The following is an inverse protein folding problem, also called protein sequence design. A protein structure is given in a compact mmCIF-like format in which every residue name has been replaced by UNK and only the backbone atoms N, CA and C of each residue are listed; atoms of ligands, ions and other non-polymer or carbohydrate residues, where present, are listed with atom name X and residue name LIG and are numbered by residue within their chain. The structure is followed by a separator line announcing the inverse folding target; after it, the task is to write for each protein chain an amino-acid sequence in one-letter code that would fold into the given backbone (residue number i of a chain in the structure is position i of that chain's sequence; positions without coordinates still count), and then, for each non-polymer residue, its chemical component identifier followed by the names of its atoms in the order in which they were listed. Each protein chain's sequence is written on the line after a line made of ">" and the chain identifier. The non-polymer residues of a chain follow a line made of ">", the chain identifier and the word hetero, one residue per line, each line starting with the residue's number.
data_IF_455541519784
#
_entry.id   IF_455541519784
#
_cell.length_a   1.000
_cell.length_b   1.000
_cell.length_c   1.000
_cell.angle_alpha   90.00
_cell.angle_beta   90.00
_cell.angle_gamma   90.00
#
_symmetry.space_group_name_H-M   'P 1'
#
loop_
_entity.id
_entity.type
_entity.pdbx_description
1 polymer ?
#
# COMPACT_ATOMS: atom_id res chain seq x y z
N UNK A 1 1.15 -9.14 -13.10
CA UNK A 1 2.25 -9.53 -12.17
C UNK A 1 1.97 -8.63 -10.70
N UNK A 2 2.16 -9.10 -9.72
CA UNK A 2 2.35 -8.52 -8.32
C UNK A 2 3.32 -7.10 -8.81
N UNK A 3 2.81 -6.53 -7.55
CA UNK A 3 4.24 -5.16 -7.24
C UNK A 3 4.78 -6.11 -5.73
N UNK A 4 4.10 -7.18 -5.00
CA UNK A 4 4.69 -7.78 -4.03
C UNK A 4 5.73 -8.65 -4.32
N UNK A 5 6.57 -8.73 -3.28
CA UNK A 5 7.41 -9.91 -3.28
C UNK A 5 7.48 -11.29 -2.20
N UNK A 6 7.84 -12.04 -2.13
CA UNK A 6 8.02 -12.82 -1.33
C UNK A 6 8.89 -12.80 -0.25
N UNK A 7 8.19 -12.53 1.24
CA UNK A 7 8.64 -12.18 2.53
C UNK A 7 9.88 -13.02 2.72
N UNK A 8 10.02 -14.21 2.03
CA UNK A 8 10.77 -15.55 2.76
C UNK A 8 11.82 -15.83 1.85
N UNK A 9 11.87 -15.62 0.33
CA UNK A 9 12.52 -15.74 -0.51
C UNK A 9 12.90 -14.37 -1.48
N UNK A 10 12.74 -13.52 -1.42
CA UNK A 10 12.18 -12.48 -2.59
C UNK A 10 12.03 -12.34 -3.64
N UNK A 11 11.26 -13.77 -3.97
CA UNK A 11 11.08 -14.23 -5.56
C UNK A 11 9.88 -13.61 -5.99
N UNK A 12 9.75 -13.33 -7.19
CA UNK A 12 8.10 -12.37 -7.45
C UNK A 12 6.63 -13.09 -7.23
N UNK A 13 5.78 -12.98 -6.83
CA UNK A 13 4.68 -13.10 -6.03
C UNK A 13 3.83 -12.60 -7.74
N UNK A 14 3.05 -13.92 -7.24
CA UNK A 14 2.00 -14.27 -8.97
C UNK A 14 0.48 -14.40 -7.72
N UNK A 15 -0.49 -13.50 -8.30
CA UNK A 15 -1.56 -13.41 -7.61
C UNK A 15 -2.38 -14.19 -8.34
N UNK A 16 -3.56 -15.36 -7.93
CA UNK A 16 -3.76 -16.47 -8.47
C UNK A 16 -5.30 -16.46 -7.53
N UNK A 17 -6.43 -17.23 -7.84
CA UNK A 17 -8.19 -16.54 -7.15
C UNK A 17 -7.88 -16.89 -5.82
N UNK A 18 -7.38 -17.32 -5.48
CA UNK A 18 -7.23 -17.21 -3.19
C UNK A 18 -6.04 -17.17 -3.13
N UNK A 19 -4.71 -17.05 -3.26
CA UNK A 19 -3.54 -16.69 -2.96
C UNK A 19 -2.85 -16.02 -3.70
N UNK A 20 -1.22 -15.42 -2.88
CA UNK A 20 -0.34 -15.31 -3.73
C UNK A 20 0.83 -16.35 -3.69
N UNK A 21 1.61 -16.91 -5.00
CA UNK A 21 2.76 -17.37 -4.68
C UNK A 21 3.78 -17.35 -5.66
N UNK A 22 4.61 -18.16 -5.19
CA UNK A 22 6.23 -17.69 -5.46
C UNK A 22 6.77 -18.89 -6.40
N UNK A 23 7.85 -18.74 -6.86
CA UNK A 23 8.25 -20.01 -7.78
C UNK A 23 8.96 -20.62 -6.61
N UNK A 24 9.50 -20.53 -5.68
CA UNK A 24 10.17 -21.08 -4.49
C UNK A 24 9.10 -21.90 -3.49
N UNK A 25 7.24 -21.87 -4.02
CA UNK A 25 6.64 -22.65 -3.45
C UNK A 25 5.65 -22.05 -2.17
N UNK A 26 6.40 -20.61 -1.73
CA UNK A 26 5.77 -20.51 -0.92
C UNK A 26 4.07 -19.83 -1.24
N UNK A 27 3.22 -19.92 -0.61
CA UNK A 27 1.88 -19.53 -0.59
C UNK A 27 1.26 -18.68 0.33
N UNK A 28 0.98 -17.51 0.11
CA UNK A 28 0.07 -16.38 1.09
C UNK A 28 -1.71 -16.33 0.77
N UNK A 29 -2.42 -16.72 1.58
CA UNK A 29 -3.72 -17.12 1.42
C UNK A 29 -4.76 -15.18 1.37
N UNK A 30 -5.31 -14.91 0.64
CA UNK A 30 -6.12 -14.16 0.13
C UNK A 30 -7.02 -13.90 1.13
N UNK A 31 -7.21 -13.30 2.39
CA UNK A 31 -8.36 -12.67 2.69
C UNK A 31 -9.67 -12.68 1.90
N UNK A 32 -10.91 -12.45 2.96
CA UNK A 32 -11.95 -13.07 2.19
C UNK A 32 -12.36 -11.35 1.35
N UNK A 33 -11.64 -9.96 2.49
CA UNK A 33 -12.02 -8.65 1.84
C UNK A 33 -10.60 -8.02 0.67
N UNK A 34 -10.12 -9.65 0.42
CA UNK A 34 -9.13 -8.92 -0.72
C UNK A 34 -7.63 -8.39 -0.18
N UNK A 35 -7.08 -8.40 0.92
CA UNK A 35 -5.83 -8.26 1.03
C UNK A 35 -5.03 -9.74 1.38
N UNK A 36 -3.57 -9.98 1.67
CA UNK A 36 -2.70 -10.75 2.07
C UNK A 36 -1.97 -10.22 3.41
N UNK A 37 -1.53 -11.24 4.40
CA UNK A 37 -0.21 -11.17 5.16
C UNK A 37 0.78 -11.55 4.32
N UNK A 38 1.83 -10.35 4.37
CA UNK A 38 3.09 -10.52 4.19
C UNK A 38 3.82 -10.45 5.12
N UNK A 39 3.75 -10.17 6.29
CA UNK A 39 4.63 -9.83 7.67
C UNK A 39 5.10 -11.41 8.39
N UNK A 40 6.18 -11.41 8.32
CA UNK A 40 6.79 -12.50 8.99
C UNK A 40 6.61 -12.43 10.33
N UNK A 41 6.84 -13.96 10.76
CA UNK A 41 6.10 -13.98 12.14
C UNK A 41 7.20 -13.26 13.28
N UNK A 42 9.06 -13.42 12.69
CA UNK A 42 9.77 -12.93 13.77
C UNK A 42 10.16 -11.63 13.16
N UNK A 43 9.05 -10.18 12.73
CA UNK A 43 8.65 -9.24 12.94
C UNK A 43 7.71 -8.48 13.59
N UNK A 44 7.01 -9.54 14.13
CA UNK A 44 5.81 -8.87 14.94
C UNK A 44 6.00 -9.10 16.18
N UNK A 45 6.20 -7.60 16.59
CA UNK A 45 6.89 -7.34 18.28
C UNK A 45 5.56 -7.06 19.08
N UNK A 46 4.12 -7.05 18.46
CA UNK A 46 3.07 -7.20 19.28
C UNK A 46 1.86 -8.23 18.64
N UNK A 47 0.59 -8.63 19.63
CA UNK A 47 -0.11 -9.59 18.88
C UNK A 47 -0.80 -8.97 18.09
N UNK A 48 -1.51 -8.01 18.42
CA UNK A 48 -2.04 -6.69 17.65
C UNK A 48 -1.04 -5.28 17.11
N UNK A 49 -0.41 -5.93 16.14
CA UNK A 49 0.47 -4.29 15.63
C UNK A 49 -0.07 -3.30 14.94
N UNK A 50 -0.47 -2.54 14.68
CA UNK A 50 -0.93 -1.13 13.89
C UNK A 50 -2.05 -0.77 14.69
N UNK A 51 -3.08 0.23 14.15
CA UNK A 51 -3.93 0.66 14.42
C UNK A 51 -5.25 -0.54 15.09
N UNK A 52 -5.67 -0.40 16.20
CA UNK A 52 -6.90 -1.10 17.18
C UNK A 52 -8.59 -0.85 15.41
N UNK A 53 -9.45 -2.18 16.27
CA UNK A 53 -10.38 -1.54 15.67
C UNK A 53 -11.40 -0.45 15.59
N UNK A 54 -11.30 0.33 17.01
CA UNK A 54 -12.22 1.39 17.41
C UNK A 54 -11.22 2.58 16.87
N UNK A 55 -9.71 2.65 16.76
CA UNK A 55 -9.08 3.64 15.93
C UNK A 55 -9.71 3.73 14.75
N UNK A 56 -9.17 2.73 13.67
CA UNK A 56 -9.79 2.65 12.37
C UNK A 56 -11.04 2.98 12.04
N UNK A 57 -12.28 2.81 12.96
CA UNK A 57 -13.14 3.38 13.31
C UNK A 57 -13.75 4.35 13.24
N UNK A 58 -12.61 5.38 14.16
CA UNK A 58 -12.66 6.45 14.63
C UNK A 58 -12.13 7.39 12.94
N UNK A 59 -11.19 7.13 12.79
CA UNK A 59 -10.41 7.89 11.87
C UNK A 59 -10.98 7.54 10.57
N UNK A 60 -11.57 6.82 10.02
CA UNK A 60 -12.61 6.35 9.04
C UNK A 60 -13.78 7.16 9.29
N UNK A 61 -14.37 7.74 10.17
CA UNK A 61 -15.60 8.20 10.79
C UNK A 61 -15.15 9.80 10.30
N UNK A 62 -13.94 10.21 10.93
CA UNK A 62 -13.08 11.33 10.88
C UNK A 62 -13.13 12.18 8.96
N UNK A 63 -12.75 10.98 8.63
CA UNK A 63 -11.80 10.67 7.02
C UNK A 63 -13.24 10.83 6.25
N UNK A 64 -14.30 10.29 6.49
CA UNK A 64 -15.62 10.23 6.06
C UNK A 64 -16.18 11.47 5.78
N UNK A 65 -15.87 12.55 6.76
CA UNK A 65 -16.39 14.17 6.67
C UNK A 65 -16.07 15.20 6.15
N UNK A 66 -14.44 14.48 5.24
CA UNK A 66 -14.04 15.37 4.29
C UNK A 66 -12.97 16.48 4.74
N UNK A 67 -12.31 16.34 6.43
CA UNK A 67 -11.80 17.29 7.00
C UNK A 67 -10.47 17.80 6.12
N UNK A 68 -10.08 16.03 5.89
CA UNK A 68 -8.33 16.16 5.03
C UNK A 68 -9.05 16.41 3.21
N UNK A 69 -10.01 16.51 2.96
CA UNK A 69 -10.31 16.57 1.44
C UNK A 69 -9.03 17.50 0.66
N UNK A 70 -9.03 18.60 1.18
CA UNK A 70 -8.19 19.61 1.02
C UNK A 70 -6.58 18.81 0.53
N UNK A 71 -6.40 18.42 1.56
CA UNK A 71 -4.98 17.19 1.75
C UNK A 71 -4.66 16.66 0.10
N UNK A 72 -5.66 15.71 0.40
CA UNK A 72 -5.88 14.69 -0.71
C UNK A 72 -5.86 15.49 -1.83
N UNK A 73 -6.56 16.61 -2.30
CA UNK A 73 -6.66 17.22 -3.67
C UNK A 73 -5.39 17.64 -3.93
N UNK A 74 -4.58 17.97 -2.84
CA UNK A 74 -2.84 18.99 -3.08
C UNK A 74 -2.17 17.83 -3.22
N UNK A 75 -2.35 16.27 -2.75
CA UNK A 75 -1.28 15.40 -3.14
C UNK A 75 -1.83 14.82 -4.34
N UNK A 76 -2.95 15.13 -5.15
CA UNK A 76 -3.35 14.62 -6.19
C UNK A 76 -3.23 15.49 -7.25
N UNK A 77 -3.15 16.88 -7.17
CA UNK A 77 -2.53 17.70 -8.39
C UNK A 77 -0.88 18.11 -8.25
N UNK A 78 -0.26 17.34 -7.32
CA UNK A 78 1.19 17.39 -7.18
C UNK A 78 1.62 15.84 -8.19
N UNK A 79 1.04 14.93 -7.90
CA UNK A 79 1.11 13.57 -8.60
C UNK A 79 0.76 13.51 -9.58
N UNK A 80 -0.48 15.01 -10.13
CA UNK A 80 -0.84 14.93 -11.63
C UNK A 80 0.27 15.19 -12.84
N UNK A 81 1.31 16.15 -12.41
CA UNK A 81 2.85 16.17 -13.29
C UNK A 81 3.57 15.10 -13.42
N UNK A 82 3.48 13.98 -12.72
CA UNK A 82 4.21 12.72 -12.95
C UNK A 82 4.07 12.36 -14.39
N UNK A 83 4.37 11.62 -15.13
CA UNK A 83 4.83 11.57 -16.36
C UNK A 83 4.50 9.93 -16.81
N UNK A 84 4.86 9.14 -16.16
CA UNK A 84 4.31 7.82 -16.09
C UNK A 84 2.84 7.33 -16.63
N UNK A 85 2.57 6.53 -17.66
CA UNK A 85 1.23 6.01 -18.09
C UNK A 85 0.99 4.86 -17.11
N UNK A 86 1.71 4.30 -16.86
CA UNK A 86 1.87 3.25 -15.29
C UNK A 86 2.35 2.92 -14.40
N UNK A 87 1.89 4.11 -13.87
CA UNK A 87 2.94 3.98 -12.47
C UNK A 87 2.73 3.11 -11.96
N UNK A 88 3.98 2.32 -11.09
CA UNK A 88 3.82 1.52 -9.56
C UNK A 88 3.83 2.83 -8.72
N UNK A 89 2.15 2.37 -8.08
CA UNK A 89 2.23 3.44 -6.74
C UNK A 89 2.11 2.40 -5.66
N UNK A 90 2.75 3.07 -4.40
CA UNK A 90 2.53 2.62 -3.59
C UNK A 90 2.21 3.86 -2.42
N UNK A 91 1.48 3.04 -1.23
CA UNK A 91 1.02 3.56 -0.44
C UNK A 91 1.49 3.09 0.91
N UNK A 92 2.89 3.77 2.15
CA UNK A 92 3.38 2.56 2.65
C UNK A 92 2.55 3.21 3.72
N UNK A 93 1.93 2.36 5.00
CA UNK A 93 1.04 2.96 6.41
C UNK A 93 -0.58 3.47 5.36
N UNK A 94 -1.07 2.59 4.33
CA UNK A 94 -1.89 2.95 4.25
C UNK A 94 -3.48 3.22 4.69
N UNK A 95 -3.40 2.80 5.69
CA UNK A 95 -4.63 2.88 7.07
C UNK A 95 -5.59 2.16 6.63
N UNK A 96 -6.55 2.55 6.54
CA UNK A 96 -8.01 2.34 5.45
C UNK A 96 -7.82 2.37 4.35
N UNK A 97 -6.96 3.18 3.66
CA UNK A 97 -7.00 3.42 2.20
C UNK A 97 -7.85 4.46 1.43
N UNK A 98 -7.54 5.56 2.49
CA UNK A 98 -8.71 6.39 1.80
C UNK A 98 -7.67 7.22 1.07
N UNK A 99 -6.17 7.63 1.26
CA UNK A 99 -5.76 8.20 0.12
C UNK A 99 -5.02 7.58 -0.40
N UNK A 100 -4.97 6.16 -0.85
CA UNK A 100 -4.66 5.42 -1.69
C UNK A 100 -5.76 5.46 -2.79
N UNK A 101 -7.03 5.45 -2.04
CA UNK A 101 -8.21 5.12 -3.34
C UNK A 101 -8.12 6.70 -3.95
N UNK A 102 -8.14 7.42 -3.26
CA UNK A 102 -8.21 9.19 -3.75
C UNK A 102 -7.32 9.07 -4.47
N UNK A 103 -6.12 8.71 -4.58
CA UNK A 103 -4.76 8.89 -5.51
C UNK A 103 -4.85 8.23 -6.80
N UNK A 104 -5.43 7.06 -6.56
CA UNK A 104 -5.19 5.86 -7.52
C UNK A 104 -6.35 6.44 -8.59
N UNK A 105 -7.82 6.53 -8.02
CA UNK A 105 -8.94 7.36 -8.67
C UNK A 105 -8.52 8.28 -9.73
N UNK A 106 -7.60 10.05 -9.34
CA UNK A 106 -7.15 10.89 -9.39
C UNK A 106 -6.28 10.19 -10.67
N UNK A 107 -5.55 9.15 -10.82
CA UNK A 107 -4.48 8.86 -11.37
C UNK A 107 -5.15 8.63 -12.78
N UNK A 108 -5.96 7.62 -12.55
CA UNK A 108 -7.21 6.98 -13.44
C UNK A 108 -7.69 8.00 -14.29
N UNK A 109 -8.54 8.81 -13.70
CA UNK A 109 -9.02 10.08 -13.91
C UNK A 109 -8.49 11.15 -14.91
N UNK A 110 -6.98 11.01 -14.71
CA UNK A 110 -5.74 11.57 -15.90
C UNK A 110 -5.57 10.53 -16.77
N UNK A 111 -6.44 9.77 -17.08
CA UNK A 111 -6.00 8.65 -18.12
C UNK A 111 -4.75 7.79 -18.23
N UNK A 112 -4.00 7.53 -16.57
CA UNK A 112 -3.01 6.80 -16.57
C UNK A 112 -3.59 5.07 -15.85
N UNK A 113 -2.65 3.95 -15.71
CA UNK A 113 -3.31 2.94 -15.31
C UNK A 113 -2.12 2.81 -14.13
N UNK A 114 -2.37 3.12 -12.86
CA UNK A 114 -1.70 3.25 -11.83
C UNK A 114 -2.00 0.89 -11.40
N UNK A 115 -0.80 0.68 -10.90
CA UNK A 115 -0.26 -0.31 -10.51
C UNK A 115 -0.10 -0.07 -9.32
N UNK A 116 -1.52 0.20 -7.95
CA UNK A 116 -1.54 0.41 -6.87
C UNK A 116 -1.49 -1.02 -5.88
N UNK A 117 -0.48 -0.50 -4.90
CA UNK A 117 -0.20 -1.29 -3.74
C UNK A 117 -0.34 -0.47 -2.12
N UNK A 118 -0.91 -0.73 -1.36
CA UNK A 118 -0.95 -0.67 -0.13
C UNK A 118 -0.60 -1.44 1.09
N UNK A 119 0.47 -0.52 2.10
CA UNK A 119 0.69 -1.58 2.98
C UNK A 119 0.65 -1.13 4.42
N UNK A 120 -0.02 -1.66 5.34
CA UNK A 120 -0.22 -1.41 6.60
C UNK A 120 0.19 -2.67 7.90
N UNK A 121 0.40 -2.33 9.11
CA UNK A 121 0.24 -3.37 10.40
C UNK A 121 -0.74 -4.02 10.56
N UNK A 122 -1.97 -3.04 10.36
CA UNK A 122 -3.64 -3.20 10.62
C UNK A 122 -4.44 -3.85 10.40
N UNK A 123 -4.38 -5.14 10.00
CA UNK A 123 -5.61 -6.03 9.56
C UNK A 123 -6.42 -5.15 9.25
N UNK A 124 -6.92 -4.87 10.28
CA UNK A 124 -8.46 -4.09 10.58
C UNK A 124 -8.34 -3.00 9.96
N UNK A 125 -7.14 -2.17 9.51
CA UNK A 125 -7.41 -1.07 8.68
C UNK A 125 -7.44 -1.26 6.94
N UNK A 126 -6.84 -2.30 6.70
CA UNK A 126 -6.45 -3.22 5.40
C UNK A 126 -7.70 -3.90 5.11
N UNK A 127 -9.09 -4.45 6.13
CA UNK A 127 -10.18 -4.74 5.71
C UNK A 127 -11.10 -3.74 4.97
N UNK A 128 -10.74 -2.50 4.98
CA UNK A 128 -11.34 -1.77 4.92
C UNK A 128 -10.87 -1.30 3.18
N UNK A 129 -9.73 -0.61 3.58
CA UNK A 129 -8.59 -0.56 2.37
C UNK A 129 -8.80 -1.35 1.00
N UNK A 130 -8.93 -2.57 1.17
CA UNK A 130 -9.08 -3.62 0.06
C UNK A 130 -10.80 -3.36 0.16
N UNK A 131 -11.83 -3.38 0.61
CA UNK A 131 -13.00 -3.02 -0.31
C UNK A 131 -13.43 -1.78 -0.84
N UNK A 132 -12.53 -0.68 -0.42
CA UNK A 132 -12.35 0.85 -1.26
C UNK A 132 -11.73 0.70 -2.33
N UNK A 133 -10.71 -0.01 -2.49
CA UNK A 133 -10.12 0.33 -4.40
C UNK A 133 -9.89 -1.58 -4.70
N UNK A 134 -10.85 -2.42 -5.59
CA UNK A 134 -10.48 -3.56 -5.69
C UNK A 134 -9.34 -4.06 -6.51
N UNK A 135 -9.16 -2.63 -7.69
CA UNK A 135 -8.31 -2.37 -8.40
C UNK A 135 -7.00 -2.64 -7.63
N UNK A 136 -6.73 -1.93 -6.32
CA UNK A 136 -5.16 -2.07 -5.46
C UNK A 136 -4.76 -3.55 -4.69
N UNK A 137 -4.18 -3.43 -4.79
CA UNK A 137 -3.16 -4.80 -3.70
C UNK A 137 -2.89 -4.17 -2.68
N UNK A 138 -3.43 -5.28 -1.37
CA UNK A 138 -2.90 -4.40 0.14
C UNK A 138 -2.46 -5.45 0.67
N UNK A 139 -1.41 -5.33 0.93
CA UNK A 139 -0.57 -6.29 2.24
C UNK A 139 -0.67 -5.60 3.85
N UNK A 140 -0.59 -6.96 4.71
CA UNK A 140 -0.02 -6.58 5.62
C UNK A 140 1.26 -6.72 5.72
N UNK A 141 2.11 -5.87 5.96
CA UNK A 141 3.79 -5.53 5.93
C UNK A 141 4.20 -4.18 6.46
N UNK A 142 5.40 -4.24 7.47
CA UNK A 142 6.33 -3.29 8.14
C UNK A 142 6.48 -2.11 6.71
N UNK A 143 6.42 -1.34 6.90
CA UNK A 143 6.89 -0.06 6.32
C UNK A 143 8.60 0.12 6.81
N UNK A 144 9.02 -0.43 7.53
CA UNK A 144 10.55 -1.15 7.59
C UNK A 144 11.12 -2.56 7.03
N UNK A 145 10.00 -2.94 6.06
CA UNK A 145 10.64 -4.10 5.90
C UNK A 145 9.80 -4.45 4.61
N UNK A 146 9.89 -3.99 3.24
CA UNK A 146 8.42 -3.82 2.81
C UNK A 146 8.78 -4.70 1.49
N UNK A 147 7.72 -5.41 0.98
CA UNK A 147 7.95 -6.98 0.46
C UNK A 147 7.45 -6.54 -0.86
N UNK A 148 8.34 -5.62 -1.23
CA UNK A 148 9.04 -5.05 -2.82
C UNK A 148 10.24 -4.87 -3.21
N UNK A 149 10.17 -5.09 -4.49
CA UNK A 149 11.72 -5.23 -5.00
C UNK A 149 12.58 -3.85 -5.12
N UNK A 150 13.53 -3.85 -5.06
CA UNK A 150 14.58 -2.76 -5.38
C UNK A 150 13.99 -1.97 -6.15
N UNK A 151 14.13 -0.43 -6.47
CA UNK A 151 13.88 0.90 -7.83
C UNK A 151 12.31 -0.20 -8.49
N UNK A 152 11.22 -0.69 -7.78
CA UNK A 152 10.10 -1.09 -8.36
C UNK A 152 9.11 -0.39 -7.93
N UNK A 153 9.13 1.18 -7.53
CA UNK A 153 8.22 1.71 -7.01
C UNK A 153 8.31 3.17 -7.59
N UNK A 154 7.70 3.67 -8.38
CA UNK A 154 7.36 5.05 -9.01
C UNK A 154 6.93 6.47 -8.78
N UNK A 155 5.55 5.85 -7.76
CA UNK A 155 5.21 6.93 -6.48
C UNK A 155 5.01 6.07 -5.35
N UNK A 156 5.65 7.03 -4.26
CA UNK A 156 5.34 6.33 -3.25
C UNK A 156 4.60 7.11 -1.99
N UNK A 157 3.80 7.02 -1.28
CA UNK A 157 3.02 8.37 -0.51
C UNK A 157 3.77 7.47 0.82
N UNK A 158 3.84 8.08 1.74
CA UNK A 158 3.61 8.56 3.30
C UNK A 158 2.70 9.20 4.43
N UNK A 159 1.76 8.68 4.57
CA UNK A 159 0.74 10.20 5.16
C UNK A 159 0.49 9.54 6.34
N UNK A 160 1.21 10.51 7.68
CA UNK A 160 0.46 10.19 8.80
C UNK A 160 1.12 8.92 9.39
N UNK A 161 2.60 8.48 8.55
CA UNK A 161 2.76 7.38 9.21
C UNK A 161 4.04 7.19 9.20
N UNK A 162 4.83 6.33 10.48
CA UNK A 162 6.14 6.17 10.40
C UNK A 162 7.12 6.21 9.15
N UNK A 163 8.44 7.31 8.77
CA UNK A 163 8.85 7.55 7.64
C UNK A 163 10.04 6.45 8.46
N UNK A 164 10.46 5.27 7.34
CA UNK A 164 10.95 4.12 6.80
C UNK A 164 12.29 5.02 5.73
N UNK A 165 13.13 5.56 6.06
CA UNK A 165 13.48 6.11 4.68
C UNK A 165 14.49 5.55 4.05
N UNK A 166 15.41 4.59 4.39
CA UNK A 166 16.16 3.65 3.61
C UNK A 166 15.70 2.73 3.21
N UNK A 167 14.28 2.36 3.59
CA UNK A 167 13.44 1.31 2.84
C UNK A 167 12.92 2.23 1.79
N UNK A 168 12.30 2.93 1.97
CA UNK A 168 11.48 3.77 0.98
C UNK A 168 12.89 4.09 -0.49
N UNK A 169 13.88 4.21 -0.43
CA UNK A 169 15.32 4.77 -0.55
C UNK A 169 15.02 3.67 -1.78
N UNK A 170 15.21 2.52 -0.82
CA UNK A 170 15.21 0.99 -1.78
C UNK A 170 14.21 0.40 -2.48
N UNK A 171 13.42 0.60 -2.36
CA UNK A 171 11.90 0.60 -2.96
C UNK A 171 11.98 1.60 -4.33
N UNK A 172 11.93 2.65 -3.75
CA UNK A 172 11.91 3.73 -4.70
C UNK A 172 12.67 3.95 -6.15
N UNK A 173 12.13 4.30 -7.39
CA UNK A 173 13.38 3.97 -8.91
C UNK A 173 13.67 5.42 -8.26
N UNK A 174 14.87 5.48 -9.14
CA UNK A 174 15.71 6.85 -9.75
C UNK A 174 14.84 7.28 -10.09
N UNK A 175 14.92 8.56 -10.06
CA UNK A 175 13.85 9.81 -10.22
C UNK A 175 12.06 9.10 -10.21
N UNK A 176 12.09 8.66 -9.29
CA UNK A 176 10.46 8.39 -8.66
C UNK A 176 10.50 9.60 -7.55
N UNK A 177 8.85 9.82 -7.05
CA UNK A 177 8.83 10.67 -6.37
C UNK A 177 8.06 10.19 -5.35
N UNK A 178 9.21 10.75 -4.09
CA UNK A 178 8.11 10.53 -2.69
C UNK A 178 7.47 11.65 -2.02
N UNK A 179 6.27 11.58 -1.29
CA UNK A 179 5.40 12.49 -1.30
C UNK A 179 5.31 11.89 0.62
N UNK A 180 6.10 12.69 1.40
CA UNK A 180 5.96 12.63 3.02
C UNK A 180 4.69 13.52 3.59
N UNK A 181 4.00 13.22 4.52
CA UNK A 181 3.33 14.28 5.04
C UNK A 181 2.98 13.59 6.64
#
# INVERSE_FOLDING_TARGET
>A
MSLFRCPLCAAPLTRDAGAYRCSGGHSFDVAKEGYVHLLPPNQKHSALPGDDRDMVLARREFLSKKYYQSLLNTICNLLSSFSGETPAFLDAGCGEGWYTAGVAQSLRASGRRPRTAGTDLSKFALRTAAKRDKDAEFAVASSYRLPLADGSVDLLLNCFSPLALEEFRRVLRPGGWFLYV
#
